data_IF_158639473873
#
_entry.id   IF_158639473873
#
_cell.length_a   1.000
_cell.length_b   1.000
_cell.length_c   1.000
_cell.angle_alpha   90.00
_cell.angle_beta   90.00
_cell.angle_gamma   90.00
#
_symmetry.space_group_name_H-M   'P 1'
#
loop_
_entity.id
_entity.type
_entity.pdbx_description
1 polymer ?
#
# COMPACT_ATOMS: atom_id res chain seq x y z
N UNK A 1 3.10 -16.65 -11.27
CA UNK A 1 2.27 -16.56 -12.41
C UNK A 1 2.95 -15.20 -13.22
N UNK A 2 4.03 -15.35 -14.34
CA UNK A 2 4.48 -14.23 -14.82
C UNK A 2 4.00 -14.04 -16.16
N UNK A 3 3.83 -12.88 -16.82
CA UNK A 3 3.22 -12.55 -18.08
C UNK A 3 4.87 -12.58 -19.14
N UNK A 4 4.15 -12.07 -20.38
CA UNK A 4 5.24 -11.97 -21.28
C UNK A 4 5.20 -10.86 -21.71
N UNK A 5 4.90 -9.60 -21.05
CA UNK A 5 4.96 -8.14 -21.21
C UNK A 5 6.63 -7.40 -20.49
N UNK A 6 6.87 -6.57 -20.96
CA UNK A 6 7.91 -6.26 -20.52
C UNK A 6 7.79 -5.94 -18.39
N UNK A 7 8.83 -6.06 -17.91
CA UNK A 7 8.69 -5.93 -16.49
C UNK A 7 7.64 -6.71 -16.01
N UNK A 8 7.54 -7.71 -16.49
CA UNK A 8 6.50 -8.51 -15.71
C UNK A 8 6.53 -8.95 -14.24
N UNK A 9 7.87 -8.60 -13.66
CA UNK A 9 8.18 -8.74 -12.43
C UNK A 9 7.31 -7.43 -11.59
N UNK A 10 7.03 -6.66 -12.55
CA UNK A 10 6.31 -5.42 -11.45
C UNK A 10 5.27 -5.53 -10.37
N UNK A 11 3.96 -6.33 -11.23
CA UNK A 11 2.97 -7.25 -10.36
C UNK A 11 3.47 -7.89 -9.16
N UNK A 12 4.34 -8.33 -9.55
CA UNK A 12 4.76 -9.09 -7.88
C UNK A 12 5.06 -7.95 -7.06
N UNK A 13 5.83 -6.90 -6.82
CA UNK A 13 5.94 -5.78 -5.85
C UNK A 13 4.88 -4.90 -5.74
N UNK A 14 4.15 -4.50 -6.77
CA UNK A 14 3.12 -3.05 -7.05
C UNK A 14 2.08 -3.81 -6.27
N UNK A 15 1.43 -4.92 -6.16
CA UNK A 15 0.02 -5.61 -5.79
C UNK A 15 0.74 -5.57 -4.28
N UNK A 16 1.30 -6.41 -4.04
CA UNK A 16 1.67 -6.60 -2.18
C UNK A 16 1.66 -4.83 -1.36
N UNK A 17 2.59 -4.40 -2.38
CA UNK A 17 2.82 -2.54 -1.77
C UNK A 17 1.58 -1.58 -1.55
N UNK A 18 0.48 -1.73 -2.95
CA UNK A 18 -0.41 -0.93 -2.87
C UNK A 18 -1.89 -1.63 -2.02
N UNK A 19 -1.51 -2.86 -2.15
CA UNK A 19 -2.67 -3.82 -1.82
C UNK A 19 -2.76 -4.01 0.20
N UNK A 20 -1.39 -3.64 0.67
CA UNK A 20 -1.19 -3.96 1.50
C UNK A 20 -0.28 -3.12 2.18
N UNK A 21 0.77 -2.92 2.01
CA UNK A 21 1.68 -2.22 2.40
C UNK A 21 1.06 -0.51 2.66
N UNK A 22 0.61 0.31 1.81
CA UNK A 22 0.05 1.08 1.24
C UNK A 22 -1.30 1.55 2.23
N UNK A 23 -2.04 0.43 2.28
CA UNK A 23 -3.27 0.88 3.21
C UNK A 23 -3.16 0.87 4.20
N UNK A 24 -2.24 -0.04 4.72
CA UNK A 24 -1.24 -0.34 6.55
C UNK A 24 -0.76 1.50 6.86
N UNK A 25 0.13 1.78 6.07
CA UNK A 25 0.81 3.05 5.97
C UNK A 25 -0.38 4.17 6.24
N UNK A 26 -1.46 4.28 5.47
CA UNK A 26 -2.15 5.67 5.01
C UNK A 26 -3.04 5.46 6.41
N UNK A 27 -4.13 4.20 6.30
CA UNK A 27 -4.69 4.51 7.50
C UNK A 27 -4.19 4.07 8.78
N UNK A 28 -3.05 4.26 8.98
CA UNK A 28 -2.69 4.69 10.22
C UNK A 28 -2.00 5.96 10.25
N UNK A 29 -1.64 6.60 9.28
CA UNK A 29 -1.53 8.19 9.56
C UNK A 29 -3.10 8.61 9.32
N UNK A 30 -4.22 8.14 8.54
CA UNK A 30 -5.36 9.02 8.76
C UNK A 30 -5.77 8.90 10.34
N UNK A 31 -5.38 7.54 10.85
CA UNK A 31 -6.03 7.36 12.12
C UNK A 31 -4.94 8.24 13.31
N UNK A 32 -3.67 8.57 12.65
CA UNK A 32 -2.87 9.72 13.84
C UNK A 32 -3.67 11.13 13.39
N UNK A 33 -3.76 10.99 12.40
CA UNK A 33 -4.47 12.65 12.48
C UNK A 33 -6.51 12.82 12.60
N UNK A 34 -6.94 12.14 12.98
CA UNK A 34 -8.06 12.08 13.52
C UNK A 34 -8.35 12.02 15.29
N UNK A 35 -7.38 11.35 15.75
CA UNK A 35 -7.17 11.36 16.65
C UNK A 35 -6.29 12.00 17.67
N UNK A 36 -5.45 12.92 16.59
CA UNK A 36 -4.62 14.31 17.39
C UNK A 36 -5.37 15.69 17.83
N UNK A 37 -7.04 15.73 17.97
CA UNK A 37 -7.60 16.21 18.09
C UNK A 37 -8.48 15.83 19.59
N UNK A 38 -8.29 14.37 19.49
CA UNK A 38 -8.98 13.05 20.54
C UNK A 38 -8.79 13.53 22.08
N UNK A 39 -7.40 14.29 22.04
CA UNK A 39 -6.91 13.90 23.07
C UNK A 39 -6.99 15.65 23.96
#
# INVERSE_FOLDING_TARGET
MTGAYAASFLPTMLVPFVGLVMPIIVLGLLFLHIESDAN
#
